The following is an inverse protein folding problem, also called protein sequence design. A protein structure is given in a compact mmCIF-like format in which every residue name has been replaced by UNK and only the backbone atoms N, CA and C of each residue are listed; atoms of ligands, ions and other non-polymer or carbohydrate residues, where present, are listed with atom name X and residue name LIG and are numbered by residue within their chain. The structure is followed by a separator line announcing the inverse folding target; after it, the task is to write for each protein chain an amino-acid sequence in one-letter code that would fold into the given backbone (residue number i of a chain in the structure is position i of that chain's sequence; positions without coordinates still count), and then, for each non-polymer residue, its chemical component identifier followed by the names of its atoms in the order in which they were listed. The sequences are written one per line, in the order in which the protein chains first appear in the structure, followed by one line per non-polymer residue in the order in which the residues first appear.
data_IF_951064681542
#
_entry.id   IF_951064681542
#
_cell.length_a   1.000
_cell.length_b   1.000
_cell.length_c   1.000
_cell.angle_alpha   90.00
_cell.angle_beta   90.00
_cell.angle_gamma   90.00
#
_symmetry.space_group_name_H-M   'P 1'
#
loop_
_entity.id
_entity.type
_entity.pdbx_description
1 polymer ?
#
# COMPACT_ATOMS: atom_id res chain seq x y z
N UNK A 1 1.94 -14.68 3.60
CA UNK A 1 2.60 -13.75 3.03
C UNK A 1 3.51 -12.77 3.57
N UNK A 2 4.37 -13.15 4.55
CA UNK A 2 5.37 -12.95 5.18
C UNK A 2 6.82 -12.20 4.31
N UNK A 3 6.86 -13.34 3.16
CA UNK A 3 7.72 -12.79 2.61
C UNK A 3 7.76 -11.45 1.10
N UNK A 4 6.17 -11.58 1.13
CA UNK A 4 5.53 -10.26 -0.05
C UNK A 4 6.05 -9.09 1.53
N UNK A 5 5.54 -9.07 2.51
CA UNK A 5 5.53 -8.00 3.52
C UNK A 5 7.25 -7.49 3.35
N UNK A 6 8.17 -8.38 4.12
CA UNK A 6 9.87 -8.20 3.89
C UNK A 6 10.18 -7.27 2.06
N UNK A 7 9.49 -8.06 1.48
CA UNK A 7 10.47 -7.98 -0.07
C UNK A 7 9.84 -6.56 -0.35
N UNK A 8 8.45 -6.61 -0.22
CA UNK A 8 7.64 -4.62 -0.84
C UNK A 8 7.73 -3.99 -0.33
N UNK A 9 7.27 -4.29 1.04
CA UNK A 9 7.53 -2.70 2.23
C UNK A 9 8.64 -2.54 2.69
N UNK A 10 9.22 -3.50 3.16
CA UNK A 10 10.83 -3.07 3.60
C UNK A 10 11.92 -3.26 2.91
N UNK A 11 12.17 -3.99 1.78
CA UNK A 11 13.17 -3.92 0.89
C UNK A 11 12.59 -2.94 -0.21
N UNK A 12 11.63 -3.21 -1.00
CA UNK A 12 11.65 -2.40 -2.19
C UNK A 12 11.05 -0.99 -2.00
N UNK A 13 9.99 -0.96 -1.18
CA UNK A 13 9.44 0.63 -0.67
C UNK A 13 10.10 0.99 0.39
N UNK A 14 11.42 0.54 1.08
CA UNK A 14 12.23 0.95 1.75
C UNK A 14 11.24 1.91 3.19
N UNK A 15 10.22 1.05 3.65
CA UNK A 15 9.59 1.50 4.89
C UNK A 15 10.62 0.96 5.79
N UNK A 16 10.18 2.09 7.08
CA UNK A 16 10.87 1.72 8.24
C UNK A 16 9.32 0.49 8.57
N UNK A 17 10.23 -0.33 9.79
CA UNK A 17 9.00 -1.79 10.16
C UNK A 17 8.15 -0.61 11.16
N UNK A 18 8.57 0.21 11.81
CA UNK A 18 7.88 1.04 13.31
C UNK A 18 6.68 2.12 12.40
N UNK A 19 6.90 1.74 11.12
CA UNK A 19 5.76 2.77 9.92
C UNK A 19 5.04 1.84 9.50
N UNK A 20 4.92 0.75 9.36
CA UNK A 20 4.19 -0.28 9.00
C UNK A 20 3.71 -1.09 10.03
N UNK A 21 2.40 -0.81 10.30
CA UNK A 21 1.33 -1.79 10.96
C UNK A 21 0.89 -2.61 10.45
N UNK A 22 1.04 -4.30 10.44
CA UNK A 22 0.51 -5.52 10.22
C UNK A 22 -1.04 -5.68 10.43
N UNK A 23 -1.85 -5.04 10.20
CA UNK A 23 -2.95 -5.31 10.97
C UNK A 23 -3.93 -6.90 10.59
N UNK A 24 -3.49 -7.33 9.52
CA UNK A 24 -3.63 -8.99 9.19
C UNK A 24 -2.97 -9.60 8.39
N UNK A 25 -2.26 -10.96 8.85
CA UNK A 25 -0.78 -10.77 8.40
C UNK A 25 -1.42 -12.88 7.99
N UNK A 26 -2.00 -13.34 7.09
CA UNK A 26 -2.03 -14.68 6.94
C UNK A 26 -1.71 -15.54 5.36
N UNK A 27 -2.13 -16.41 4.88
CA UNK A 27 -1.17 -17.50 4.02
C UNK A 27 -1.77 -16.79 2.48
N UNK A 28 -2.78 -16.01 2.41
CA UNK A 28 -3.65 -15.87 1.72
C UNK A 28 -3.60 -13.99 1.42
N UNK A 29 -4.00 -13.40 2.27
CA UNK A 29 -3.76 -11.88 2.46
C UNK A 29 -2.77 -11.34 3.69
N UNK A 30 -2.73 -10.39 3.36
CA UNK A 30 -1.64 -8.97 4.02
C UNK A 30 -2.47 -7.60 4.20
N UNK A 31 -2.65 -7.36 5.00
CA UNK A 31 -3.53 -5.88 5.27
C UNK A 31 -2.28 -4.91 6.04
N UNK A 32 -2.19 -3.90 5.92
CA UNK A 32 -1.26 -3.25 6.51
C UNK A 32 -1.50 -1.86 6.65
N UNK A 33 -1.31 -1.21 7.58
CA UNK A 33 -1.46 0.83 8.30
C UNK A 33 -0.29 1.04 7.53
N UNK A 34 0.17 2.69 6.77
CA UNK A 34 1.07 2.94 6.41
C UNK A 34 1.36 4.18 7.17
N UNK A 35 1.89 4.59 7.70
CA UNK A 35 2.36 5.88 8.65
C UNK A 35 3.48 6.87 7.93
N UNK A 36 4.21 6.08 7.03
CA UNK A 36 5.77 6.62 6.78
C UNK A 36 5.98 8.07 5.89
N UNK A 37 6.75 8.37 6.34
CA UNK A 37 6.84 10.26 5.33
C UNK A 37 6.96 10.06 3.83
N UNK A 38 5.44 10.36 3.60
CA UNK A 38 4.78 9.88 1.83
C UNK A 38 5.09 11.25 1.07
N UNK A 39 5.81 11.57 0.32
CA UNK A 39 5.94 12.02 -1.03
C UNK A 39 4.58 12.17 -1.43
N UNK A 40 3.60 11.49 -1.82
CA UNK A 40 2.37 11.76 -2.88
C UNK A 40 1.89 12.79 -1.65
N UNK A 41 1.62 12.46 -0.58
CA UNK A 41 0.31 12.91 0.69
C UNK A 41 1.21 14.57 0.44
N UNK A 42 2.44 14.77 0.93
CA UNK A 42 3.24 15.66 1.10
C UNK A 42 2.97 17.20 -0.31
N UNK A 43 2.96 16.33 -1.31
CA UNK A 43 3.00 17.23 -2.78
C UNK A 43 1.39 17.56 -2.71
N UNK A 44 0.66 16.62 -2.77
CA UNK A 44 -0.77 16.65 -3.08
C UNK A 44 -1.14 18.02 -1.68
N UNK A 45 -0.69 17.94 -0.45
CA UNK A 45 -0.78 19.06 0.28
C UNK A 45 -0.21 20.24 -0.08
N UNK A 46 0.85 20.00 -0.64
CA UNK A 46 1.55 21.43 -1.22
C UNK A 46 0.80 21.62 -1.87
N UNK A 47 0.23 21.28 -3.20
CA UNK A 47 -0.13 21.49 -4.42
C UNK A 47 -1.71 21.90 -3.98
N UNK A 48 -2.46 21.81 -3.49
CA UNK A 48 -3.69 21.47 -2.75
C UNK A 48 -4.74 20.56 -4.06
N UNK A 49 -4.18 19.37 -4.18
CA UNK A 49 -4.71 18.48 -5.03
C UNK A 49 -5.18 17.13 -4.12
N UNK A 50 -6.00 16.60 -4.61
CA UNK A 50 -7.17 15.71 -3.74
C UNK A 50 -5.76 14.63 -3.91
N UNK A 51 -5.27 13.85 -2.68
CA UNK A 51 -4.30 13.00 -2.11
C UNK A 51 -4.92 11.81 -2.48
N UNK A 52 -6.21 11.39 -3.02
CA UNK A 52 -7.36 10.15 -3.07
C UNK A 52 -6.73 10.03 -4.83
N UNK A 53 -6.87 11.26 -5.20
CA UNK A 53 -6.68 11.33 -6.65
C UNK A 53 -5.40 10.76 -7.03
N UNK A 54 -4.05 11.94 -6.52
CA UNK A 54 -3.19 11.56 -6.70
C UNK A 54 -2.26 10.41 -6.42
N UNK A 55 -2.30 9.26 -5.13
CA UNK A 55 -2.30 7.71 -4.85
C UNK A 55 -3.21 7.24 -6.20
N UNK A 56 -4.18 7.33 -6.39
CA UNK A 56 -4.71 6.58 -7.88
C UNK A 56 -4.05 6.40 -8.71
N UNK A 57 -3.49 7.93 -9.33
CA UNK A 57 -3.32 7.93 -10.86
C UNK A 57 -1.55 7.79 -10.44
N UNK A 58 -1.00 8.25 -9.32
CA UNK A 58 0.69 7.91 -9.30
C UNK A 58 1.33 6.81 -8.75
N UNK A 59 0.48 6.54 -7.04
CA UNK A 59 1.06 5.31 -6.19
C UNK A 59 0.55 3.99 -6.37
N UNK A 60 -0.59 3.76 -6.47
CA UNK A 60 -1.18 2.91 -6.70
C UNK A 60 -0.93 1.47 -7.83
N UNK A 61 -0.86 2.57 -8.91
CA UNK A 61 -0.42 2.09 -10.09
C UNK A 61 0.60 1.11 -10.09
N UNK A 62 2.30 1.79 -9.65
CA UNK A 62 3.51 1.60 -9.10
C UNK A 62 3.21 0.34 -8.25
N UNK A 63 2.41 0.40 -7.51
CA UNK A 63 2.36 -0.83 -6.27
C UNK A 63 2.02 -2.17 -6.73
N UNK A 64 1.02 -1.67 -7.73
CA UNK A 64 0.30 -3.01 -8.71
C UNK A 64 1.36 -3.51 -9.36
N UNK A 65 2.20 -2.44 -10.30
CA UNK A 65 3.39 -3.02 -11.45
C UNK A 65 4.25 -3.89 -10.76
N UNK A 66 5.17 -3.49 -9.71
CA UNK A 66 5.83 -4.30 -8.93
C UNK A 66 5.31 -5.38 -8.48
N UNK A 67 3.97 -5.25 -7.26
CA UNK A 67 3.90 -6.80 -7.28
C UNK A 67 3.42 -7.76 -8.11
N UNK A 68 3.24 -7.54 -9.45
CA UNK A 68 2.67 -8.06 -10.50
C UNK A 68 3.96 -8.95 -10.92
N UNK A 69 5.03 -8.02 -11.16
CA UNK A 69 6.21 -8.63 -11.53
C UNK A 69 7.05 -9.41 -10.38
N UNK A 70 6.92 -9.34 -8.80
CA UNK A 70 7.10 -10.05 -8.35
C UNK A 70 6.33 -11.17 -8.12
N UNK A 71 5.01 -11.48 -8.52
CA UNK A 71 4.19 -12.83 -8.51
C UNK A 71 2.78 -12.23 -9.36
N UNK A 72 2.80 -12.48 -10.68
CA UNK A 72 1.13 -12.26 -11.04
C UNK A 72 -0.19 -12.72 -10.58
N UNK A 73 0.06 -13.87 -9.83
CA UNK A 73 -1.33 -13.97 -8.74
C UNK A 73 -1.36 -12.87 -7.59
N UNK A 74 0.02 -11.92 -7.33
CA UNK A 74 -0.54 -10.91 -6.39
C UNK A 74 -1.45 -10.16 -6.77
N UNK A 75 -2.42 -9.50 -5.88
CA UNK A 75 -3.11 -8.17 -6.17
C UNK A 75 -3.05 -7.81 -4.83
N UNK A 76 -2.67 -6.05 -5.51
CA UNK A 76 -2.85 -4.62 -4.67
C UNK A 76 -3.66 -3.86 -4.76
N UNK A 77 -4.49 -3.88 -3.21
CA UNK A 77 -5.82 -2.73 -3.25
C UNK A 77 -5.58 -1.81 -2.55
N UNK A 78 -5.35 -0.33 -2.56
CA UNK A 78 -6.17 0.30 -1.87
C UNK A 78 -7.14 0.98 -1.09
N UNK A 79 -6.76 1.27 -0.09
CA UNK A 79 -8.46 1.40 1.12
C UNK A 79 -8.80 3.10 0.55
N UNK A 80 -9.28 3.42 -0.53
CA UNK A 80 -9.70 4.84 -0.23
C UNK A 80 -10.54 5.62 0.81
N UNK A 81 -10.95 4.56 1.46
CA UNK A 81 -12.14 5.20 2.67
C UNK A 81 -10.88 5.42 4.20
N UNK A 82 -9.47 4.55 4.23
CA UNK A 82 -9.05 4.67 5.17
C UNK A 82 -7.25 5.01 4.61
N UNK A 83 -7.25 6.71 4.08
CA UNK A 83 -5.90 7.69 3.53
C UNK A 83 -5.55 8.61 4.31
N UNK A 84 -4.54 9.32 4.41
CA UNK A 84 -4.30 10.29 4.50
C UNK A 84 -4.40 11.52 3.66
N UNK A 85 -4.61 12.69 4.35
CA UNK A 85 -4.92 12.95 5.33
C UNK A 85 -6.12 13.06 6.13
N UNK A 86 -7.67 12.42 5.28
CA UNK A 86 -8.36 11.84 5.83
C UNK A 86 -8.64 10.87 7.03
N UNK A 87 -7.58 10.27 7.33
CA UNK A 87 -7.36 9.35 8.04
C UNK A 87 -6.04 8.83 8.53
N UNK A 88 -5.70 9.13 9.77
CA UNK A 88 -4.48 8.52 10.62
C UNK A 88 -3.10 7.74 9.76
N UNK A 89 -3.81 6.98 8.86
CA UNK A 89 -2.39 6.29 8.05
C UNK A 89 -3.07 5.77 6.53
N UNK A 90 -2.28 5.29 5.68
CA UNK A 90 -3.13 4.85 4.69
C UNK A 90 -2.83 3.38 4.78
N UNK A 91 -4.41 2.93 4.73
CA UNK A 91 -4.66 1.25 4.68
C UNK A 91 -4.30 0.33 3.17
N UNK A 92 -4.21 -0.27 2.56
CA UNK A 92 -3.78 -1.39 1.87
C UNK A 92 -4.00 -3.34 1.95
N UNK A 93 -4.33 -3.26 1.04
CA UNK A 93 -3.96 -5.29 1.06
C UNK A 93 -3.83 -5.99 -0.06
N UNK A 94 -2.74 -6.63 0.45
CA UNK A 94 -2.04 -7.50 -0.87
C UNK A 94 -2.77 -9.19 -0.76
N UNK A 95 -3.46 -10.11 -1.82
CA UNK A 95 -3.61 -10.98 -1.91
C UNK A 95 -3.45 -11.89 -2.68
N UNK A 96 -4.08 -12.65 -2.26
CA UNK A 96 -3.72 -14.02 -4.15
C UNK A 96 -4.62 -14.00 -5.06
N UNK A 97 -4.77 -13.47 -6.53
CA UNK A 97 -5.85 -13.68 -7.31
C UNK A 97 -6.26 -15.55 -7.47
N UNK A 98 -7.45 -15.42 -7.11
CA UNK A 98 -8.40 -16.68 -6.63
C UNK A 98 -8.83 -17.35 -5.71
N UNK A 99 -8.57 -16.49 -4.83
CA UNK A 99 -9.30 -17.22 -3.64
C UNK A 99 -10.11 -15.82 -2.63
N UNK A 100 -10.59 -15.03 -3.46
CA UNK A 100 -11.95 -14.08 -2.67
C UNK A 100 -13.13 -14.32 -3.94
N UNK A 101 -14.16 -15.20 -3.28
CA UNK A 101 -15.19 -15.37 -3.60
C UNK A 101 -16.26 -14.12 -3.60
#
# INVERSE_FOLDING_TARGET
MNDVYKLFYLNFLRLHENDVEIVRLEDDVLVTRCKNPCPILRLSLSLNVDTKTSCKIVSEPVCKYVLRKLNPNLVFKRNYEHIRPYNESCEETIYWKGRVC
#
